data_IF_498905413247
#
_entry.id   IF_498905413247
#
_cell.length_a   1.000
_cell.length_b   1.000
_cell.length_c   1.000
_cell.angle_alpha   90.00
_cell.angle_beta   90.00
_cell.angle_gamma   90.00
#
_symmetry.space_group_name_H-M   'P 1'
#
loop_
_entity.id
_entity.type
_entity.pdbx_description
1 polymer ?
#
# COMPACT_ATOMS: atom_id res chain seq x y z
N UNK A 1 22.05 45.15 52.37
CA UNK A 1 20.79 45.13 52.02
C UNK A 1 21.08 44.58 50.82
N UNK A 2 21.02 42.88 50.31
CA UNK A 2 21.66 42.90 49.31
C UNK A 2 20.04 42.04 48.61
N UNK A 3 19.42 42.35 47.53
CA UNK A 3 17.99 41.96 46.93
C UNK A 3 18.55 40.47 45.96
N UNK A 4 18.41 39.60 45.97
CA UNK A 4 18.97 38.31 45.34
C UNK A 4 17.58 38.05 44.23
N UNK A 5 18.19 38.22 42.87
CA UNK A 5 17.21 38.52 41.09
C UNK A 5 17.45 36.63 41.13
N UNK A 6 16.16 36.53 41.76
CA UNK A 6 16.02 34.94 41.18
C UNK A 6 15.07 34.98 39.58
N UNK A 7 16.30 34.57 38.58
CA UNK A 7 16.43 34.08 37.37
C UNK A 7 15.47 33.12 37.07
N UNK A 8 14.03 32.74 36.99
CA UNK A 8 13.13 31.82 36.45
C UNK A 8 13.47 31.67 34.87
N UNK A 9 14.06 30.69 35.03
CA UNK A 9 14.58 29.52 33.50
C UNK A 9 13.39 29.38 33.23
N UNK A 10 12.65 29.97 32.49
CA UNK A 10 10.97 29.00 31.54
C UNK A 10 12.16 27.86 30.66
N UNK A 11 11.72 26.96 30.37
CA UNK A 11 11.89 25.28 29.67
C UNK A 11 11.26 25.95 28.14
N UNK A 12 11.93 26.43 27.18
CA UNK A 12 11.37 26.61 25.84
C UNK A 12 11.24 25.49 25.68
N UNK A 13 9.88 24.80 25.04
CA UNK A 13 9.76 23.45 24.74
C UNK A 13 9.44 24.12 23.23
N UNK A 14 10.63 23.59 22.82
CA UNK A 14 10.63 23.45 21.21
C UNK A 14 9.91 22.70 20.66
N UNK A 15 8.71 23.26 19.93
CA UNK A 15 7.43 22.16 19.38
C UNK A 15 8.48 21.95 18.54
N UNK A 16 8.63 20.67 18.18
CA UNK A 16 8.96 20.29 16.84
C UNK A 16 7.64 20.33 15.93
N UNK A 17 7.38 21.32 14.95
CA UNK A 17 6.94 21.04 13.83
C UNK A 17 7.31 20.33 13.29
N UNK A 18 6.60 18.99 12.78
CA UNK A 18 6.66 17.64 11.94
C UNK A 18 6.30 18.19 10.75
N UNK A 19 7.53 18.59 10.21
CA UNK A 19 7.43 19.41 8.72
C UNK A 19 6.42 18.25 7.85
N UNK A 20 4.91 18.63 7.95
CA UNK A 20 4.48 17.86 6.66
C UNK A 20 4.86 18.23 5.37
N UNK A 21 5.93 17.69 4.58
CA UNK A 21 6.25 17.76 3.19
C UNK A 21 5.39 17.99 2.73
N UNK A 22 4.83 19.13 2.59
CA UNK A 22 3.63 20.19 1.44
C UNK A 22 3.48 19.27 0.03
N UNK A 23 3.01 18.12 -0.43
CA UNK A 23 2.52 17.87 -1.25
C UNK A 23 2.03 18.57 -2.55
N UNK A 24 3.00 18.86 -3.39
CA UNK A 24 2.33 19.84 -4.47
C UNK A 24 0.65 20.15 -5.01
N UNK A 25 0.36 21.03 -4.88
CA UNK A 25 -1.15 21.23 -5.00
C UNK A 25 -1.24 20.77 -6.57
N UNK A 26 -0.77 20.74 -7.24
CA UNK A 26 -0.58 19.83 -8.70
C UNK A 26 -0.94 18.22 -8.33
N UNK A 27 -0.39 17.77 -7.76
CA UNK A 27 -0.30 16.32 -7.32
C UNK A 27 -1.59 16.30 -6.56
N UNK A 28 -2.11 17.13 -5.61
CA UNK A 28 -3.33 16.56 -5.33
C UNK A 28 -4.41 16.97 -5.90
N UNK A 29 -4.39 17.23 -6.93
CA UNK A 29 -5.25 17.66 -7.86
C UNK A 29 -5.18 16.10 -8.77
N UNK A 30 -3.91 15.78 -9.73
CA UNK A 30 -4.03 14.51 -10.37
C UNK A 30 -4.74 13.73 -9.59
N UNK A 31 -4.44 13.26 -8.32
CA UNK A 31 -4.78 12.17 -7.09
C UNK A 31 -5.96 12.30 -7.15
N UNK A 32 -6.82 13.51 -6.70
CA UNK A 32 -8.56 13.69 -7.00
C UNK A 32 -8.85 13.43 -8.04
N UNK A 33 -8.73 13.86 -9.18
CA UNK A 33 -8.94 13.48 -10.36
C UNK A 33 -8.97 12.03 -11.01
N UNK A 34 -7.72 11.35 -10.63
CA UNK A 34 -7.84 10.26 -10.88
C UNK A 34 -9.02 8.83 -9.85
N UNK A 35 -8.60 9.18 -8.79
CA UNK A 35 -9.74 8.68 -8.06
C UNK A 35 -10.70 9.06 -8.17
N UNK A 36 -11.84 9.95 -8.77
CA UNK A 36 -13.37 10.58 -9.55
C UNK A 36 -13.01 9.54 -10.81
N UNK A 37 -12.08 9.46 -11.44
CA UNK A 37 -12.34 8.64 -13.01
C UNK A 37 -12.36 6.94 -12.49
N UNK A 38 -11.64 6.43 -11.36
CA UNK A 38 -11.16 5.10 -10.84
C UNK A 38 -12.96 4.86 -10.49
N UNK A 39 -13.32 5.78 -9.52
CA UNK A 39 -15.12 5.33 -9.03
C UNK A 39 -16.06 5.19 -10.03
N UNK A 40 -15.42 6.08 -11.22
CA UNK A 40 -16.76 5.95 -12.20
C UNK A 40 -16.60 4.68 -13.00
N UNK A 41 -14.97 4.49 -13.23
CA UNK A 41 -15.09 3.04 -13.42
C UNK A 41 -15.37 1.70 -12.98
N UNK A 42 -15.31 1.70 -11.68
CA UNK A 42 -16.15 0.94 -10.52
C UNK A 42 -17.79 1.17 -11.08
N UNK A 43 -17.60 2.19 -10.88
CA UNK A 43 -19.44 2.37 -10.75
C UNK A 43 -20.36 2.23 -11.97
N UNK A 44 -19.47 2.19 -12.90
CA UNK A 44 -19.91 1.51 -14.71
C UNK A 44 -19.97 -0.07 -14.50
N UNK A 45 -18.86 -1.14 -13.91
CA UNK A 45 -18.46 -2.07 -13.88
C UNK A 45 -19.72 -3.19 -12.81
N UNK A 46 -20.40 -1.95 -11.99
CA UNK A 46 -21.53 -2.48 -11.15
C UNK A 46 -20.66 -2.83 -10.05
N UNK A 47 -19.43 -2.24 -9.48
CA UNK A 47 -18.79 -2.48 -8.60
C UNK A 47 -19.16 -1.18 -7.44
N UNK A 48 -19.58 -1.36 -6.30
CA UNK A 48 -19.97 -0.90 -5.34
C UNK A 48 -19.16 -0.27 -4.06
N UNK A 49 -18.15 0.61 -4.22
CA UNK A 49 -17.49 1.05 -3.62
C UNK A 49 -17.94 2.18 -2.45
N UNK A 50 -16.85 1.60 -1.28
CA UNK A 50 -17.34 2.52 0.11
C UNK A 50 -17.28 4.08 -0.22
N UNK A 51 -17.52 5.09 1.12
CA UNK A 51 -17.50 5.99 0.56
C UNK A 51 -15.53 6.18 0.77
N UNK A 52 -14.73 7.27 0.36
CA UNK A 52 -13.20 7.77 0.30
C UNK A 52 -13.65 9.33 0.29
N UNK A 53 -13.03 9.63 2.51
CA UNK A 53 -12.75 10.71 2.20
C UNK A 53 -12.07 11.82 1.87
N UNK A 54 -10.55 10.99 1.65
CA UNK A 54 -9.49 11.40 1.39
C UNK A 54 -8.68 10.29 0.28
N UNK A 55 -7.89 10.82 -0.41
CA UNK A 55 -6.78 10.35 -1.27
C UNK A 55 -5.39 11.14 -1.32
N UNK A 56 -4.32 10.68 -0.35
CA UNK A 56 -3.04 11.22 -0.19
C UNK A 56 -1.97 10.49 -0.72
N UNK A 57 -0.77 11.43 -1.33
CA UNK A 57 0.42 10.67 -1.26
C UNK A 57 1.25 10.45 0.45
N UNK A 58 1.41 9.42 0.11
CA UNK A 58 2.12 8.68 1.52
C UNK A 58 3.88 8.56 1.28
N UNK A 59 5.11 9.29 1.35
CA UNK A 59 6.58 8.93 0.43
C UNK A 59 6.66 7.71 1.64
N UNK A 60 6.85 7.90 2.95
CA UNK A 60 6.87 6.96 4.04
C UNK A 60 6.24 5.56 3.51
N UNK A 61 5.37 5.12 2.56
CA UNK A 61 5.21 3.95 1.66
C UNK A 61 6.07 3.26 0.97
N UNK A 62 6.96 2.66 1.90
CA UNK A 62 8.05 1.95 0.85
C UNK A 62 7.48 0.56 0.50
N UNK A 63 6.99 0.32 0.98
CA UNK A 63 6.23 -1.84 1.17
C UNK A 63 5.22 -1.94 0.70
N UNK A 64 4.45 -0.82 -0.11
CA UNK A 64 3.46 -1.12 -0.97
C UNK A 64 2.95 -0.29 -1.88
N UNK A 65 2.72 0.01 -3.26
CA UNK A 65 2.03 0.75 -4.10
C UNK A 65 1.06 1.74 -3.78
N UNK A 66 0.06 1.32 -2.53
CA UNK A 66 -1.06 1.98 -2.27
C UNK A 66 -1.08 1.13 -1.16
N UNK A 67 -2.93 1.91 0.16
CA UNK A 67 -3.12 1.89 1.16
C UNK A 67 -4.75 1.91 1.17
N UNK A 68 -5.24 1.28 1.17
CA UNK A 68 -6.77 1.54 1.71
C UNK A 68 -6.90 1.63 3.57
N UNK A 69 -6.99 2.49 3.81
CA UNK A 69 -7.61 3.06 5.89
C UNK A 69 -8.95 2.93 5.91
N UNK A 70 -9.09 1.89 6.84
CA UNK A 70 -10.74 2.18 7.38
C UNK A 70 -11.21 2.60 8.80
N UNK A 71 -11.74 3.82 8.74
CA UNK A 71 -12.14 4.39 9.96
C UNK A 71 -13.67 2.95 10.17
N UNK A 72 -13.62 2.33 10.68
CA UNK A 72 -14.33 1.33 11.28
C UNK A 72 -15.46 2.10 12.12
N UNK A 73 -15.25 2.98 12.85
CA UNK A 73 -16.38 3.51 13.34
C UNK A 73 -17.66 4.82 12.44
N UNK A 74 -17.02 5.36 11.23
CA UNK A 74 -17.80 5.81 10.33
C UNK A 74 -18.01 4.82 9.38
N UNK A 75 -17.33 4.03 8.84
CA UNK A 75 -17.51 3.23 7.53
C UNK A 75 -16.91 3.64 6.47
N UNK A 76 -15.72 4.74 6.62
CA UNK A 76 -15.49 5.36 5.96
C UNK A 76 -13.81 5.05 5.29
N UNK A 77 -13.38 5.60 4.01
CA UNK A 77 -11.81 4.92 3.92
C UNK A 77 -10.85 6.30 3.56
N UNK A 78 -9.84 6.22 3.85
CA UNK A 78 -8.77 7.11 2.67
C UNK A 78 -7.56 6.07 2.11
N UNK A 79 -7.03 6.94 1.19
CA UNK A 79 -6.24 5.87 0.22
C UNK A 79 -4.89 6.60 0.14
N UNK A 80 -4.10 6.12 0.32
CA UNK A 80 -2.87 6.57 0.48
C UNK A 80 -1.63 5.61 -0.93
N UNK A 81 -1.00 6.74 -1.28
CA UNK A 81 -0.65 6.46 -2.70
C UNK A 81 0.81 6.22 -2.56
N UNK A 82 1.94 5.49 -3.32
CA UNK A 82 2.97 5.68 -3.26
C UNK A 82 3.39 6.82 -4.21
N UNK A 83 5.02 7.35 -4.02
CA UNK A 83 4.86 8.90 -4.61
C UNK A 83 5.74 8.23 -5.62
N UNK A 84 6.47 7.44 -5.93
CA UNK A 84 6.86 6.70 -7.06
C UNK A 84 5.82 6.76 -8.38
N UNK A 85 4.57 6.43 -7.89
CA UNK A 85 3.45 6.31 -9.11
C UNK A 85 3.30 7.87 -9.41
N UNK A 86 3.25 8.75 -8.87
CA UNK A 86 3.36 9.96 -9.60
C UNK A 86 4.45 10.72 -10.53
N UNK A 87 5.31 9.91 -10.47
CA UNK A 87 6.32 10.40 -11.40
C UNK A 87 6.21 10.48 -12.27
N UNK A 88 6.49 11.03 -13.96
CA UNK A 88 6.09 11.58 -15.26
C UNK A 88 6.41 10.32 -16.01
N UNK A 89 7.81 9.81 -15.23
CA UNK A 89 8.36 7.99 -16.00
C UNK A 89 7.32 7.22 -16.08
N UNK A 90 6.33 7.46 -15.11
CA UNK A 90 5.11 6.49 -15.01
C UNK A 90 4.34 6.43 -15.37
N UNK A 91 3.43 5.44 -16.32
CA UNK A 91 2.30 5.85 -16.56
C UNK A 91 0.90 5.75 -15.86
N UNK A 92 -0.27 6.85 -16.33
CA UNK A 92 -0.92 7.18 -15.40
C UNK A 92 -1.65 5.72 -15.30
N UNK A 93 -2.15 4.82 -15.95
CA UNK A 93 -2.40 3.37 -15.84
C UNK A 93 -1.82 3.07 -14.99
N UNK A 94 -0.92 3.03 -14.28
CA UNK A 94 -0.44 2.82 -12.93
C UNK A 94 -1.00 3.24 -11.74
N UNK A 95 -0.92 4.48 -11.50
CA UNK A 95 -1.82 5.10 -11.08
C UNK A 95 -3.08 4.73 -10.59
N UNK A 96 -3.79 4.60 -11.61
CA UNK A 96 -5.24 4.28 -12.12
C UNK A 96 -5.28 2.92 -11.56
N UNK A 97 -4.66 1.84 -11.63
CA UNK A 97 -4.77 0.29 -11.26
C UNK A 97 -4.28 -0.03 -9.92
N UNK A 98 -3.83 1.18 -9.40
CA UNK A 98 -4.02 1.23 -7.83
C UNK A 98 -4.72 1.66 -7.21
N UNK A 99 -4.97 2.72 -7.46
CA UNK A 99 -6.39 3.52 -7.33
C UNK A 99 -7.52 2.10 -6.93
N UNK A 100 -7.67 1.61 -8.12
CA UNK A 100 -8.69 0.65 -8.48
C UNK A 100 -8.66 -0.47 -7.45
N UNK A 101 -7.51 -1.05 -7.46
CA UNK A 101 -7.22 -2.09 -6.37
C UNK A 101 -7.56 -1.23 -5.09
N UNK A 102 -7.28 -0.49 -4.15
CA UNK A 102 -7.70 0.13 -3.29
C UNK A 102 -9.17 0.50 -3.19
N UNK A 103 -9.79 0.85 -3.99
CA UNK A 103 -10.98 0.66 -4.14
C UNK A 103 -11.65 -0.28 -4.02
N UNK A 104 -11.13 -1.25 -4.24
CA UNK A 104 -11.48 -3.52 -4.49
C UNK A 104 -12.03 -3.15 -2.94
N UNK A 105 -10.70 -2.98 -2.14
CA UNK A 105 -10.85 -3.01 -0.58
C UNK A 105 -12.10 -2.79 0.32
N UNK A 106 -12.68 -1.51 -0.27
CA UNK A 106 -13.76 -0.79 -0.04
C UNK A 106 -15.02 -1.50 0.08
N UNK A 107 -14.90 -2.29 -0.83
CA UNK A 107 -16.41 -3.32 -1.02
C UNK A 107 -16.92 -4.17 0.04
N UNK A 108 -17.87 -4.74 0.17
CA UNK A 108 -18.04 -5.30 1.35
C UNK A 108 -17.34 -6.73 1.20
N UNK A 109 -17.05 -7.13 2.45
CA UNK A 109 -15.93 -8.30 2.53
C UNK A 109 -14.86 -8.37 1.49
N UNK A 110 -14.43 -6.73 1.28
CA UNK A 110 -13.01 -6.73 0.35
C UNK A 110 -11.82 -6.65 1.41
N UNK A 111 -11.81 -6.77 2.67
CA UNK A 111 -10.42 -6.44 3.60
C UNK A 111 -9.49 -8.21 2.64
N UNK A 112 -8.46 -7.80 2.59
CA UNK A 112 -7.50 -8.68 2.67
C UNK A 112 -7.54 -9.54 1.33
N UNK A 113 -7.88 -8.98 0.38
CA UNK A 113 -7.84 -9.42 -1.07
C UNK A 113 -8.87 -10.91 -0.75
N UNK A 114 -9.85 -10.89 0.14
CA UNK A 114 -11.51 -12.06 0.14
C UNK A 114 -12.07 -11.73 -1.05
N UNK A 115 -13.31 -12.43 -0.41
CA UNK A 115 -14.22 -12.39 -1.44
C UNK A 115 -14.81 -11.40 -2.19
N UNK A 116 -15.29 -10.83 -1.71
CA UNK A 116 -15.72 -9.30 -2.03
C UNK A 116 -14.47 -8.57 -2.65
N UNK A 117 -13.50 -8.74 -2.59
CA UNK A 117 -12.34 -7.82 -3.32
C UNK A 117 -12.19 -8.59 -4.59
N UNK A 118 -12.42 -9.79 -4.83
CA UNK A 118 -12.61 -11.06 -5.59
C UNK A 118 -13.16 -10.58 -6.86
N UNK A 119 -14.32 -10.73 -6.32
CA UNK A 119 -15.64 -10.55 -6.72
C UNK A 119 -15.71 -8.96 -7.64
N UNK A 120 -14.98 -7.83 -7.23
CA UNK A 120 -15.09 -6.58 -7.71
C UNK A 120 -14.10 -6.71 -8.59
N UNK A 121 -12.71 -7.78 -8.61
CA UNK A 121 -11.41 -7.57 -9.58
C UNK A 121 -12.27 -8.33 -10.66
N UNK A 122 -12.76 -9.40 -10.31
CA UNK A 122 -13.47 -10.25 -11.56
C UNK A 122 -14.43 -9.27 -12.43
N UNK A 123 -15.39 -8.52 -11.92
CA UNK A 123 -15.79 -7.96 -12.79
C UNK A 123 -15.43 -6.23 -13.40
N UNK A 124 -14.49 -5.89 -12.59
CA UNK A 124 -13.41 -5.07 -13.86
C UNK A 124 -12.95 -5.95 -14.32
N UNK A 125 -12.28 -6.65 -14.66
CA UNK A 125 -11.80 -7.56 -15.62
C UNK A 125 -12.55 -8.08 -16.59
N UNK A 126 -13.70 -8.04 -16.42
CA UNK A 126 -14.94 -9.12 -17.60
C UNK A 126 -15.67 -7.95 -18.36
N UNK A 127 -15.49 -5.96 -17.45
CA UNK A 127 -16.38 -5.22 -18.31
C UNK A 127 -15.08 -4.67 -18.73
N UNK A 128 -13.78 -4.05 -18.63
CA UNK A 128 -12.70 -3.56 -18.82
C UNK A 128 -11.35 -3.87 -19.56
N UNK A 129 -11.43 -5.46 -18.97
CA UNK A 129 -10.33 -6.38 -19.52
C UNK A 129 -8.98 -6.31 -18.28
N UNK A 130 -9.36 -5.47 -17.06
CA UNK A 130 -8.56 -4.74 -16.50
C UNK A 130 -7.96 -5.55 -14.91
N UNK A 131 -7.13 -6.40 -15.22
CA UNK A 131 -6.38 -8.03 -14.56
C UNK A 131 -5.80 -7.03 -12.89
N UNK A 132 -6.78 -7.40 -12.01
CA UNK A 132 -5.87 -6.53 -10.83
C UNK A 132 -5.51 -8.17 -10.12
N UNK A 133 -3.88 -8.41 -9.74
CA UNK A 133 -3.39 -9.21 -8.78
C UNK A 133 -3.22 -8.52 -7.07
N UNK A 134 -3.68 -9.54 -6.59
CA UNK A 134 -3.51 -8.40 -4.76
C UNK A 134 -2.46 -8.45 -4.59
N UNK A 135 -0.89 -8.78 -5.18
CA UNK A 135 0.23 -7.49 -5.16
C UNK A 135 0.66 -7.56 -6.42
N UNK A 136 1.25 -6.13 -6.65
CA UNK A 136 1.98 -5.77 -7.94
C UNK A 136 3.33 -5.22 -7.38
N UNK A 137 4.30 -5.82 -8.90
CA UNK A 137 5.78 -5.81 -8.59
C UNK A 137 5.71 -4.29 -9.23
N UNK A 138 7.29 -3.92 -9.04
CA UNK A 138 7.36 -2.55 -9.83
C UNK A 138 7.62 -2.86 -11.59
N UNK A 139 7.57 -3.62 -11.86
CA UNK A 139 7.40 -4.14 -13.37
C UNK A 139 6.25 -4.00 -13.30
N UNK A 140 4.87 -4.81 -12.67
CA UNK A 140 3.73 -4.90 -13.23
C UNK A 140 3.09 -3.30 -13.37
N UNK A 141 3.57 -2.04 -12.96
CA UNK A 141 3.16 -0.91 -12.58
C UNK A 141 3.97 -0.28 -13.55
N UNK A 142 5.39 -0.76 -14.34
CA UNK A 142 6.30 -0.16 -14.87
C UNK A 142 6.56 0.94 -14.38
N UNK A 143 6.99 0.96 -13.38
CA UNK A 143 7.62 2.01 -12.24
C UNK A 143 9.29 1.28 -12.34
N UNK A 144 10.16 2.68 -12.46
CA UNK A 144 11.15 2.19 -13.18
C UNK A 144 12.33 1.82 -11.33
N UNK A 145 13.04 0.81 -11.96
CA UNK A 145 13.70 0.56 -10.44
C UNK A 145 14.68 1.47 -9.56
N UNK A 146 14.81 2.65 -10.41
CA UNK A 146 15.48 4.07 -9.58
C UNK A 146 14.31 4.50 -9.08
N UNK A 147 12.84 4.24 -9.00
CA UNK A 147 12.41 5.22 -7.68
C UNK A 147 11.63 4.18 -7.28
N UNK A 148 11.58 2.48 -7.50
CA UNK A 148 11.10 1.43 -6.81
C UNK A 148 11.83 1.85 -5.52
N UNK A 149 11.39 1.87 -3.98
CA UNK A 149 12.00 1.63 -2.87
C UNK A 149 11.74 0.53 -2.18
N UNK A 150 10.87 -0.50 -3.34
CA UNK A 150 10.88 -1.84 -2.75
C UNK A 150 11.93 -2.54 -1.93
N UNK A 151 11.86 -3.12 -0.59
CA UNK A 151 13.15 -3.73 0.21
C UNK A 151 13.94 -5.05 -0.57
N UNK A 152 14.84 -5.01 -1.24
CA UNK A 152 15.22 -6.04 -1.84
C UNK A 152 15.08 -7.39 -0.76
N UNK A 153 14.63 -8.31 -1.81
CA UNK A 153 14.47 -9.58 -0.63
C UNK A 153 15.71 -9.97 -0.07
N UNK A 154 15.64 -10.41 1.21
CA UNK A 154 16.55 -10.75 2.32
C UNK A 154 16.93 -11.96 2.80
N UNK A 155 15.54 -12.57 2.12
CA UNK A 155 15.48 -14.13 3.30
C UNK A 155 14.82 -14.70 1.69
N UNK A 156 15.57 -15.85 1.37
CA UNK A 156 14.91 -16.61 0.55
C UNK A 156 15.18 -18.51 1.26
N UNK A 157 13.97 -19.15 1.36
CA UNK A 157 13.70 -20.27 0.97
C UNK A 157 13.00 -21.43 0.14
N UNK A 158 14.36 -22.49 -0.02
CA UNK A 158 13.42 -23.71 -0.67
C UNK A 158 12.96 -24.85 0.05
N UNK A 159 11.66 -25.28 -0.56
CA UNK A 159 11.35 -26.72 0.17
C UNK A 159 11.78 -27.59 -0.13
N UNK A 160 12.30 -28.28 0.55
CA UNK A 160 13.16 -29.62 0.48
C UNK A 160 12.74 -30.55 -0.39
N UNK A 161 11.76 -30.63 -0.50
CA UNK A 161 11.06 -31.62 -1.33
C UNK A 161 10.58 -31.67 -2.60
N UNK A 162 9.64 -30.48 -3.09
CA UNK A 162 9.18 -29.89 -3.64
C UNK A 162 10.17 -28.44 -4.66
N UNK A 163 11.13 -28.05 -4.11
CA UNK A 163 11.49 -27.08 -4.61
C UNK A 163 10.83 -25.78 -4.96
N UNK A 164 9.35 -25.82 -4.22
CA UNK A 164 8.90 -24.24 -3.92
C UNK A 164 10.19 -23.08 -2.87
N UNK A 165 9.98 -22.12 -4.19
CA UNK A 165 10.67 -20.54 -3.33
C UNK A 165 9.83 -19.81 -2.57
N UNK A 166 9.94 -19.48 -1.60
CA UNK A 166 9.24 -18.72 -0.96
C UNK A 166 10.38 -17.56 -0.37
N UNK A 167 10.17 -16.67 -0.75
CA UNK A 167 11.07 -15.02 -0.42
C UNK A 167 10.31 -14.43 0.25
N UNK A 168 10.69 -13.71 1.49
CA UNK A 168 10.52 -12.79 2.14
C UNK A 168 11.50 -11.66 2.34
N UNK A 169 10.84 -10.63 2.66
CA UNK A 169 11.23 -9.24 3.03
C UNK A 169 11.28 -8.54 3.81
N UNK A 170 11.00 -9.14 5.28
CA UNK A 170 10.98 -9.06 6.28
C UNK A 170 11.32 -10.51 7.29
N UNK A 171 12.19 -9.83 8.72
CA UNK A 171 11.83 -10.89 9.92
C UNK A 171 10.70 -11.22 9.96
N UNK A 172 10.14 -12.18 10.25
CA UNK A 172 8.89 -12.92 10.33
C UNK A 172 8.93 -14.67 11.52
N UNK A 173 8.39 -14.93 12.27
CA UNK A 173 8.24 -16.47 12.51
C UNK A 173 8.82 -17.26 11.98
N UNK A 174 8.52 -17.16 10.65
CA UNK A 174 8.75 -18.21 9.55
C UNK A 174 10.35 -18.08 9.36
N UNK A 175 10.69 -16.55 9.17
CA UNK A 175 12.25 -16.53 8.85
C UNK A 175 12.57 -17.00 9.78
N UNK A 176 12.10 -16.97 11.45
CA UNK A 176 13.21 -16.85 12.84
C UNK A 176 13.19 -18.95 12.65
N UNK A 177 12.19 -19.23 12.45
CA UNK A 177 11.95 -20.80 12.59
C UNK A 177 11.29 -21.43 11.71
N UNK A 178 12.08 -21.40 10.60
CA UNK A 178 11.34 -22.41 9.14
C UNK A 178 10.77 -23.72 9.65
N UNK A 179 11.58 -24.63 10.24
CA UNK A 179 11.75 -25.85 10.80
C UNK A 179 9.80 -25.97 11.19
N UNK A 180 9.46 -24.63 11.75
CA UNK A 180 8.04 -25.22 12.07
C UNK A 180 6.95 -25.46 11.13
N UNK A 181 7.10 -24.90 9.91
CA UNK A 181 6.73 -24.94 8.73
C UNK A 181 6.45 -25.92 7.81
N UNK A 182 5.40 -26.25 7.47
CA UNK A 182 5.01 -27.08 6.25
C UNK A 182 4.63 -26.72 4.99
N UNK A 183 5.75 -26.73 3.93
CA UNK A 183 5.04 -26.85 2.29
C UNK A 183 3.69 -26.95 2.49
N UNK A 184 2.87 -25.65 2.01
CA UNK A 184 1.56 -26.01 1.77
C UNK A 184 1.06 -27.18 0.70
N UNK A 185 2.14 -27.14 -0.30
CA UNK A 185 2.09 -28.02 -1.77
C UNK A 185 2.67 -29.30 -1.52
N UNK A 186 3.16 -29.60 -0.46
CA UNK A 186 3.86 -31.09 -0.59
C UNK A 186 4.15 -31.22 0.97
N UNK A 187 3.75 -30.50 1.71
CA UNK A 187 4.31 -30.92 2.90
C UNK A 187 5.55 -30.95 4.00
N UNK A 188 6.48 -30.98 2.64
CA UNK A 188 7.81 -30.99 3.13
C UNK A 188 8.42 -29.70 3.57
N UNK A 189 10.13 -29.68 4.28
CA UNK A 189 10.39 -28.60 5.35
C UNK A 189 11.09 -27.25 4.39
N UNK A 190 11.15 -26.44 5.02
CA UNK A 190 12.11 -25.35 3.98
C UNK A 190 13.25 -25.08 4.99
N UNK A 191 14.08 -24.98 3.76
CA UNK A 191 15.84 -24.78 4.04
C UNK A 191 15.83 -22.98 3.63
N UNK A 192 16.46 -22.49 4.76
CA UNK A 192 16.92 -20.90 3.72
C UNK A 192 18.51 -21.12 2.91
N UNK A 193 17.95 -20.32 1.81
CA UNK A 193 19.04 -20.17 0.84
C UNK A 193 20.34 -19.17 1.17
#
# INVERSE_FOLDING_TARGET
MTIAIIQTILPIFLEEESQETEVPAILNEKLKRSLHECEMICRHAGVKTGEITDIRVNPLLRSAWGRCITDRINGTHKIEINEALLDDSVPDLSLKRTIIHELCHTVKDGHGHRKGWREAADRLEAVYGLQLSPSNSAEDLLVPSSLSQVPSVRYVFRCSDCGLIIERYRRSKFVDSPERYRCGNCCGTFEQL
#
